data_IF_628754559128
#
_entry.id   IF_628754559128
#
_cell.length_a   1.000
_cell.length_b   1.000
_cell.length_c   1.000
_cell.angle_alpha   90.00
_cell.angle_beta   90.00
_cell.angle_gamma   90.00
#
_symmetry.space_group_name_H-M   'P 1'
#
loop_
_entity.id
_entity.type
_entity.pdbx_description
1 polymer ?
#
# COMPACT_ATOMS: atom_id res chain seq x y z
N UNK A 1 -1.56 -19.75 -37.82
CA UNK A 1 -3.01 -19.95 -37.17
C UNK A 1 -2.83 -19.44 -35.56
N UNK A 2 -2.76 -18.18 -35.29
CA UNK A 2 -2.31 -17.85 -34.01
C UNK A 2 -3.44 -17.99 -33.06
N UNK A 3 -3.28 -18.52 -32.02
CA UNK A 3 -4.46 -18.60 -31.67
C UNK A 3 -3.24 -17.97 -29.55
N UNK A 4 -3.22 -16.72 -29.79
CA UNK A 4 -3.76 -16.22 -28.64
C UNK A 4 -3.65 -16.45 -27.17
N UNK A 5 -2.40 -16.50 -26.76
CA UNK A 5 -1.62 -16.12 -25.38
C UNK A 5 -1.90 -14.76 -25.32
N UNK A 6 -2.82 -14.80 -24.72
CA UNK A 6 -3.45 -13.27 -24.62
C UNK A 6 -2.37 -12.61 -23.74
N UNK A 7 -2.46 -11.66 -24.12
CA UNK A 7 -2.09 -10.41 -22.96
C UNK A 7 -2.23 -10.30 -21.63
N UNK A 8 -1.40 -11.21 -20.77
CA UNK A 8 -1.57 -10.82 -19.55
C UNK A 8 -1.24 -9.31 -18.88
N UNK A 9 -2.33 -8.51 -19.08
CA UNK A 9 -2.53 -7.15 -19.34
C UNK A 9 -1.35 -7.16 -18.07
N UNK A 10 -0.47 -5.85 -18.64
CA UNK A 10 1.34 -5.11 -17.93
C UNK A 10 0.32 -4.12 -17.33
N UNK A 11 -1.08 -4.03 -16.74
CA UNK A 11 -1.62 -3.27 -15.92
C UNK A 11 0.00 -3.02 -14.81
N UNK A 12 0.64 -1.85 -15.13
CA UNK A 12 1.54 -1.45 -14.00
C UNK A 12 0.13 -1.39 -12.59
N UNK A 13 1.20 -2.07 -11.52
CA UNK A 13 0.13 -1.91 -10.27
C UNK A 13 0.46 -0.82 -9.54
N UNK A 14 -0.03 -0.07 -8.91
CA UNK A 14 -0.04 0.77 -7.70
C UNK A 14 1.19 1.08 -7.20
N UNK A 15 1.52 -0.68 -6.78
CA UNK A 15 2.96 -1.02 -6.02
C UNK A 15 4.09 -0.75 -7.05
N UNK A 16 4.20 -0.76 -8.30
CA UNK A 16 5.33 -1.15 -9.60
C UNK A 16 5.14 0.54 -10.21
N UNK A 17 4.10 1.48 -9.81
CA UNK A 17 4.09 3.15 -10.29
C UNK A 17 4.97 3.95 -8.80
N UNK A 18 4.62 3.50 -7.73
CA UNK A 18 4.67 3.87 -6.82
C UNK A 18 6.36 3.82 -6.40
N UNK A 19 6.57 2.70 -6.55
CA UNK A 19 8.27 1.35 -6.47
C UNK A 19 8.90 2.86 -7.34
N UNK A 20 8.73 3.04 -8.57
CA UNK A 20 9.59 3.53 -9.46
C UNK A 20 9.73 5.01 -9.52
N UNK A 21 8.81 5.49 -9.15
CA UNK A 21 8.32 7.06 -8.93
C UNK A 21 9.34 7.65 -7.33
N UNK A 22 9.80 6.91 -6.12
CA UNK A 22 10.46 6.83 -5.54
C UNK A 22 11.59 6.36 -5.82
N UNK A 23 12.40 5.66 -6.48
CA UNK A 23 13.45 5.24 -6.86
C UNK A 23 14.45 6.13 -8.15
N UNK A 24 13.28 6.79 -9.40
CA UNK A 24 13.34 8.19 -9.69
C UNK A 24 13.56 9.34 -9.12
N UNK A 25 12.72 9.55 -8.05
CA UNK A 25 13.48 10.98 -7.14
C UNK A 25 14.63 10.84 -6.38
N UNK A 26 14.75 9.51 -6.12
CA UNK A 26 16.18 9.22 -5.18
C UNK A 26 17.11 9.49 -6.66
N UNK A 27 16.64 9.32 -7.69
CA UNK A 27 17.92 9.28 -8.88
C UNK A 27 18.91 8.21 -8.71
N UNK A 28 18.02 6.66 -8.41
CA UNK A 28 18.99 5.30 -8.13
C UNK A 28 18.42 4.70 -9.45
N UNK A 29 19.42 4.46 -10.01
CA UNK A 29 18.96 3.47 -11.30
C UNK A 29 18.38 1.56 -10.74
N UNK A 30 17.90 1.00 -11.24
CA UNK A 30 17.57 -0.10 -11.10
C UNK A 30 18.07 -1.02 -10.66
N UNK A 31 19.47 -0.82 -11.36
CA UNK A 31 20.62 -1.81 -11.13
C UNK A 31 21.29 -1.55 -9.36
N UNK A 32 21.23 -0.27 -9.01
CA UNK A 32 21.64 0.32 -8.67
C UNK A 32 20.55 0.11 -6.85
N UNK A 33 19.56 -0.31 -7.61
CA UNK A 33 18.71 -0.49 -6.05
C UNK A 33 18.28 -1.88 -6.09
N UNK A 34 18.65 -2.61 -7.05
CA UNK A 34 18.91 -4.11 -6.66
C UNK A 34 19.95 -4.61 -5.97
N UNK A 35 21.15 -3.80 -6.02
CA UNK A 35 22.57 -3.71 -5.33
C UNK A 35 22.08 -3.39 -4.03
N UNK A 36 21.94 -2.12 -3.44
CA UNK A 36 21.63 -1.67 -2.77
C UNK A 36 20.56 -2.69 -1.79
N UNK A 37 19.49 -2.66 -1.58
CA UNK A 37 19.01 -3.89 -1.83
C UNK A 37 19.12 -5.65 -1.67
N UNK A 38 20.19 -5.90 -1.95
CA UNK A 38 20.29 -7.31 -2.28
C UNK A 38 19.54 -8.16 -3.02
N UNK A 39 19.14 -7.43 -3.95
CA UNK A 39 18.09 -8.16 -5.16
C UNK A 39 18.72 -8.27 -6.57
N UNK A 40 18.68 -8.89 -7.20
CA UNK A 40 19.17 -9.42 -8.82
C UNK A 40 18.45 -7.65 -9.01
N UNK A 41 19.25 -7.79 -10.54
CA UNK A 41 18.37 -6.23 -11.31
C UNK A 41 16.82 -7.24 -12.17
N UNK A 42 17.14 -8.19 -12.46
CA UNK A 42 15.77 -8.89 -13.35
C UNK A 42 14.51 -8.98 -12.22
N UNK A 43 14.97 -8.87 -11.22
CA UNK A 43 13.96 -8.75 -9.87
C UNK A 43 13.29 -7.49 -9.89
N UNK A 44 14.06 -6.31 -9.54
CA UNK A 44 13.77 -5.08 -9.72
C UNK A 44 12.85 -4.58 -10.95
N UNK A 45 13.22 -4.99 -12.16
CA UNK A 45 13.12 -4.41 -13.09
C UNK A 45 11.40 -5.77 -12.91
N UNK A 46 10.96 -6.46 -13.36
CA UNK A 46 9.70 -7.27 -12.72
C UNK A 46 8.98 -6.50 -12.16
N UNK A 47 9.59 -6.20 -10.93
CA UNK A 47 8.49 -5.36 -9.74
C UNK A 47 8.37 -4.27 -10.50
N UNK A 48 9.00 -3.38 -11.20
CA UNK A 48 8.95 -2.01 -11.51
C UNK A 48 7.52 -2.32 -13.10
N UNK A 49 7.67 -3.47 -13.90
CA UNK A 49 6.93 -3.19 -14.63
C UNK A 49 5.56 -4.08 -14.12
N UNK A 50 5.31 -4.56 -13.05
CA UNK A 50 4.16 -5.40 -12.63
C UNK A 50 4.13 -6.40 -12.57
N UNK A 51 4.80 -7.47 -13.49
CA UNK A 51 5.01 -8.65 -13.06
C UNK A 51 5.22 -9.45 -12.66
N UNK A 52 5.81 -9.34 -11.15
CA UNK A 52 6.02 -9.58 -9.71
C UNK A 52 5.29 -8.72 -8.84
N UNK A 53 4.70 -9.64 -7.97
CA UNK A 53 4.03 -8.95 -6.94
C UNK A 53 5.52 -9.51 -5.79
N UNK A 54 6.01 -8.47 -5.38
CA UNK A 54 6.80 -8.24 -3.84
C UNK A 54 6.22 -9.13 -2.74
N UNK A 55 6.96 -9.93 -1.89
CA UNK A 55 6.71 -10.00 -0.64
C UNK A 55 6.81 -8.69 0.41
N UNK A 56 6.70 -8.44 1.28
CA UNK A 56 6.33 -7.53 2.27
C UNK A 56 7.76 -7.17 2.72
N UNK A 57 8.89 -8.73 3.11
CA UNK A 57 9.91 -7.88 3.20
C UNK A 57 10.65 -7.37 1.86
N UNK A 58 11.00 -7.71 0.94
CA UNK A 58 11.27 -7.36 -0.31
C UNK A 58 10.72 -5.79 -0.42
N UNK A 59 9.24 -5.63 -0.09
CA UNK A 59 8.81 -3.44 0.22
C UNK A 59 9.76 -3.00 1.00
N UNK A 60 9.71 -4.06 2.38
CA UNK A 60 11.04 -2.86 3.48
C UNK A 60 12.08 -2.72 3.04
N UNK A 61 13.28 -3.88 2.63
CA UNK A 61 14.39 -3.53 1.68
C UNK A 61 14.34 -2.76 0.83
N UNK A 62 13.63 -2.81 -0.08
CA UNK A 62 13.69 -1.84 -1.37
C UNK A 62 13.22 -0.45 -0.70
N UNK A 63 12.44 -0.40 0.38
CA UNK A 63 12.07 1.16 1.00
C UNK A 63 13.42 1.71 2.13
N UNK A 64 14.04 0.56 2.30
CA UNK A 64 15.36 1.41 3.03
C UNK A 64 16.22 1.43 2.09
N UNK A 65 16.58 0.67 1.13
CA UNK A 65 18.13 0.64 -0.06
C UNK A 65 17.07 2.23 -0.45
N UNK A 66 16.02 2.68 -0.92
CA UNK A 66 15.67 4.27 -1.17
C UNK A 66 15.85 5.12 -0.20
N UNK A 67 16.33 5.10 1.11
CA UNK A 67 16.21 5.42 2.30
C UNK A 67 14.72 6.51 2.72
N UNK A 68 13.29 6.10 2.25
CA UNK A 68 12.58 6.32 2.38
C UNK A 68 11.87 6.61 3.93
N UNK A 69 11.58 7.77 4.63
CA UNK A 69 10.81 7.90 5.57
C UNK A 69 9.79 6.89 5.81
N UNK A 70 8.79 6.85 6.94
CA UNK A 70 8.21 6.22 7.69
C UNK A 70 6.68 6.46 6.78
N UNK A 71 6.48 7.38 6.83
CA UNK A 71 5.17 7.69 5.59
C UNK A 71 5.19 7.24 4.18
N UNK A 72 6.17 7.17 3.79
CA UNK A 72 6.57 6.95 1.95
C UNK A 72 6.45 4.88 2.32
N UNK A 73 7.29 4.52 3.49
CA UNK A 73 7.70 3.34 3.43
C UNK A 73 5.76 2.54 3.61
N UNK A 74 5.24 3.13 4.43
CA UNK A 74 3.77 3.13 5.00
C UNK A 74 2.85 3.19 3.46
N UNK A 75 2.91 4.08 2.77
CA UNK A 75 2.56 4.13 1.25
C UNK A 75 3.01 2.96 0.50
N UNK A 76 4.19 2.63 0.17
CA UNK A 76 4.89 1.31 -0.31
C UNK A 76 4.11 0.23 0.32
N UNK A 77 4.22 0.20 1.47
CA UNK A 77 3.22 -1.18 1.92
C UNK A 77 2.45 -0.98 1.16
N UNK A 78 0.88 -0.11 1.29
CA UNK A 78 -0.42 0.12 1.07
C UNK A 78 -0.44 -0.60 0.15
N UNK A 79 0.26 0.12 -1.34
CA UNK A 79 0.38 -0.10 -2.66
C UNK A 79 0.84 -1.90 -3.17
N UNK A 80 1.48 -1.81 -2.04
CA UNK A 80 1.65 -3.63 -2.13
C UNK A 80 0.67 -4.66 -1.61
N UNK A 81 -0.43 -3.86 -1.28
CA UNK A 81 -1.53 -4.63 -0.49
C UNK A 81 -1.02 -5.43 1.61
N UNK A 82 0.09 -4.41 1.62
CA UNK A 82 0.11 -4.76 2.93
C UNK A 82 -0.03 -4.07 3.70
N UNK A 83 -0.42 -4.19 5.34
CA UNK A 83 -0.60 -2.90 6.14
C UNK A 83 0.50 -2.43 6.29
N UNK A 84 0.52 -0.96 6.53
CA UNK A 84 1.65 0.36 6.98
C UNK A 84 2.32 -0.96 8.46
N UNK A 85 3.35 -0.31 8.78
CA UNK A 85 3.94 -0.75 9.53
C UNK A 85 3.34 -0.25 11.16
N UNK A 86 2.87 1.45 10.94
CA UNK A 86 2.37 2.14 12.21
C UNK A 86 0.89 1.83 12.38
N UNK A 87 0.72 0.96 11.12
CA UNK A 87 -1.13 0.07 11.63
C UNK A 87 -0.93 -0.96 12.16
N UNK A 88 0.42 -1.75 11.64
CA UNK A 88 0.16 -2.65 12.87
C UNK A 88 0.37 -2.52 13.93
N UNK A 89 1.31 -1.41 14.31
CA UNK A 89 1.56 -0.68 15.67
C UNK A 89 -0.05 -0.44 16.66
N UNK A 90 -0.69 0.06 15.70
CA UNK A 90 -1.76 1.07 16.53
C UNK A 90 -3.31 -0.29 16.76
N UNK A 91 -3.11 -1.34 15.66
CA UNK A 91 -4.10 -2.01 15.53
C UNK A 91 -3.60 -3.52 16.24
N UNK A 92 -2.56 -3.85 16.60
CA UNK A 92 -2.10 -5.26 17.50
C UNK A 92 -2.59 -5.40 18.46
N UNK A 93 -4.00 -4.88 18.74
CA UNK A 93 -4.54 -4.91 20.25
C UNK A 93 -6.36 -5.08 19.76
N UNK A 94 -6.29 -5.07 18.33
CA UNK A 94 -7.82 -5.39 17.70
C UNK A 94 -7.84 -6.83 16.63
N UNK A 95 -8.14 -8.02 17.49
CA UNK A 95 -8.41 -9.45 17.25
C UNK A 95 -8.69 -9.18 15.71
N UNK A 96 -9.83 -8.49 15.39
CA UNK A 96 -10.83 -8.38 14.35
C UNK A 96 -10.15 -8.35 12.93
N UNK A 97 -9.06 -7.44 13.61
CA UNK A 97 -8.02 -6.80 12.03
C UNK A 97 -7.19 -7.82 11.71
N UNK A 98 -6.57 -8.56 12.70
CA UNK A 98 -5.80 -9.38 12.36
C UNK A 98 -6.46 -10.56 11.84
N UNK A 99 -7.46 -10.80 11.82
CA UNK A 99 -8.62 -11.83 11.25
C UNK A 99 -8.76 -11.43 9.63
N UNK A 100 -9.36 -10.42 9.60
CA UNK A 100 -9.55 -9.79 8.14
C UNK A 100 -8.53 -9.91 7.69
N UNK A 101 -6.89 -9.10 7.76
CA UNK A 101 -6.24 -9.43 7.16
C UNK A 101 -5.52 -10.65 6.35
N UNK A 102 -5.78 -11.89 7.91
CA UNK A 102 -4.69 -12.91 7.01
C UNK A 102 -6.46 -13.47 6.08
N UNK A 103 -7.70 -13.47 6.56
CA UNK A 103 -8.96 -13.78 5.55
C UNK A 103 -8.20 -13.32 4.19
N UNK A 104 -8.04 -11.68 3.93
CA UNK A 104 -8.04 -11.13 2.81
C UNK A 104 -6.80 -11.95 2.06
N UNK A 105 -5.33 -12.31 3.02
CA UNK A 105 -4.14 -12.91 2.24
C UNK A 105 -4.29 -14.16 2.25
N UNK A 106 -5.14 -15.44 2.46
CA UNK A 106 -5.76 -16.55 1.91
C UNK A 106 -6.07 -16.72 0.89
N UNK A 107 -5.27 -18.04 -0.13
CA UNK A 107 -5.85 -18.42 -1.30
C UNK A 107 -7.21 -18.48 -1.00
N UNK A 108 -7.76 -19.16 -0.47
CA UNK A 108 -9.09 -19.42 0.03
C UNK A 108 -9.89 -18.49 -0.79
N UNK A 109 -10.11 -17.56 -0.52
CA UNK A 109 -10.92 -16.21 -0.58
C UNK A 109 -11.36 -15.92 -2.24
N UNK A 110 -12.55 -16.32 -2.46
CA UNK A 110 -12.86 -16.09 -4.34
C UNK A 110 -12.48 -14.12 -4.26
N UNK A 111 -11.77 -14.17 -5.23
CA UNK A 111 -11.78 -12.72 -5.84
C UNK A 111 -13.01 -11.60 -5.58
N UNK A 112 -14.28 -12.05 -5.83
CA UNK A 112 -15.42 -11.04 -6.19
C UNK A 112 -15.52 -10.80 -4.33
N UNK A 113 -15.26 -12.24 -3.14
CA UNK A 113 -15.87 -11.46 -2.11
C UNK A 113 -14.45 -10.99 -1.69
N UNK A 114 -13.45 -10.60 -2.33
CA UNK A 114 -12.22 -9.78 -1.55
C UNK A 114 -12.70 -8.39 -2.32
N UNK A 115 -12.95 -8.28 -3.28
CA UNK A 115 -13.76 -6.86 -3.88
C UNK A 115 -14.98 -6.42 -3.07
N UNK A 116 -15.62 -6.92 -2.86
CA UNK A 116 -16.73 -6.44 -1.97
C UNK A 116 -16.27 -6.32 -0.90
N UNK A 117 -15.55 -6.98 0.07
CA UNK A 117 -15.05 -6.23 1.12
C UNK A 117 -14.17 -5.03 1.12
N UNK A 118 -13.38 -4.97 0.15
CA UNK A 118 -12.29 -3.54 0.05
C UNK A 118 -13.50 -2.50 -0.48
N UNK A 119 -14.71 -2.83 -1.23
CA UNK A 119 -15.74 -1.40 -1.39
C UNK A 119 -16.20 -1.24 -0.33
N UNK A 120 -16.21 -2.04 0.54
CA UNK A 120 -17.13 -1.73 2.26
C UNK A 120 -16.45 -1.04 3.10
N UNK A 121 -14.89 -1.31 2.95
CA UNK A 121 -14.12 -0.67 3.89
C UNK A 121 -13.85 0.43 3.01
N UNK A 122 -13.54 0.86 1.77
CA UNK A 122 -13.71 2.18 0.84
C UNK A 122 -15.27 3.15 1.87
N UNK A 123 -15.88 2.37 1.70
CA UNK A 123 -17.42 2.90 1.99
C UNK A 123 -17.32 3.77 3.90
N UNK A 124 -16.95 2.65 4.84
CA UNK A 124 -16.74 3.04 5.92
C UNK A 124 -15.51 4.12 6.14
N UNK A 125 -14.37 4.04 5.32
CA UNK A 125 -13.77 5.42 5.17
C UNK A 125 -14.12 6.64 4.78
N UNK A 126 -15.02 6.75 3.66
CA UNK A 126 -15.68 7.79 3.22
C UNK A 126 -16.84 8.14 3.89
N UNK A 127 -17.61 7.43 5.19
CA UNK A 127 -18.35 7.87 5.79
C UNK A 127 -17.53 8.58 6.93
N UNK A 128 -16.62 8.41 7.65
CA UNK A 128 -16.01 8.70 8.83
C UNK A 128 -15.41 9.90 8.42
N UNK A 129 -15.02 10.10 7.22
CA UNK A 129 -14.41 11.09 6.88
C UNK A 129 -15.97 12.10 6.75
N UNK A 130 -16.49 11.96 6.33
CA UNK A 130 -17.91 12.74 6.36
C UNK A 130 -17.93 13.50 7.70
N UNK A 131 -18.18 11.82 8.27
CA UNK A 131 -18.70 12.50 10.08
C UNK A 131 -17.28 13.31 11.12
N UNK A 132 -16.09 13.06 10.88
CA UNK A 132 -15.51 13.36 11.25
C UNK A 132 -14.88 15.06 10.88
N UNK A 133 -15.78 15.79 10.19
CA UNK A 133 -15.41 17.20 9.73
C UNK A 133 -16.71 17.83 10.43
N UNK A 134 -17.78 17.19 11.04
CA UNK A 134 -18.74 18.25 11.72
C UNK A 134 -18.23 18.31 13.37
N UNK A 135 -17.73 17.62 13.53
CA UNK A 135 -17.11 17.48 14.98
C UNK A 135 -16.14 18.93 15.72
N UNK A 136 -15.20 19.55 14.60
CA UNK A 136 -14.48 20.60 14.90
C UNK A 136 -14.89 21.72 14.30
N UNK A 137 -15.75 21.98 14.47
CA UNK A 137 -16.69 23.70 14.69
C UNK A 137 -17.09 23.95 15.88
N UNK A 138 -17.30 22.94 16.66
CA UNK A 138 -18.57 23.60 17.54
C UNK A 138 -17.50 23.90 18.78
N UNK A 139 -16.02 23.94 19.14
CA UNK A 139 -15.24 24.19 19.50
C UNK A 139 -14.69 25.61 19.98
N UNK A 140 -14.82 26.33 19.28
CA UNK A 140 -14.18 27.78 19.13
C UNK A 140 -15.27 28.97 19.10
N UNK A 141 -16.80 28.41 19.38
CA UNK A 141 -17.52 30.11 19.41
C UNK A 141 -18.29 29.86 20.55
N UNK A 142 -17.55 28.85 21.72
CA UNK A 142 -17.99 28.89 22.90
C UNK A 142 -17.32 29.96 23.84
N UNK A 143 -15.70 30.02 23.56
CA UNK A 143 -15.08 31.26 24.09
C UNK A 143 -14.57 32.29 23.76
N UNK A 144 -15.33 32.92 23.09
CA UNK A 144 -14.96 34.51 22.53
C UNK A 144 -16.09 35.62 23.05
N UNK A 145 -16.81 35.11 24.32
CA UNK A 145 -17.73 35.91 24.82
C UNK A 145 -17.32 35.78 26.76
N UNK A 146 -16.89 36.32 27.20
CA UNK A 146 -16.28 36.85 28.19
C UNK A 146 -15.26 37.71 28.54
N UNK A 147 -15.77 39.01 28.80
CA UNK A 147 -15.24 40.04 29.17
C UNK A 147 -14.07 41.56 28.45
#
# INVERSE_FOLDING_TARGET
MDERGHDEQSRVTPFAELLRRYREAARVSQSRLAQLSGFDHSYVSRLESGRRAPTREAVLRLASALGLGPAERDNLLAAAGFLPQRAEHLFGHVPVLTDVVQLLQSEDVPEPVRQDFQQMLELLVRQVRRSAWTGRRTFTSEFAGAD
#
